data_IF_945190568257
#
_entry.id   IF_945190568257
#
_cell.length_a   1.000
_cell.length_b   1.000
_cell.length_c   1.000
_cell.angle_alpha   90.00
_cell.angle_beta   90.00
_cell.angle_gamma   90.00
#
_symmetry.space_group_name_H-M   'P 1'
#
loop_
_entity.id
_entity.type
_entity.pdbx_description
1 polymer ?
#
# COMPACT_ATOMS: atom_id res chain seq x y z
N UNK A 1 -26.05 -37.16 -3.09
CA UNK A 1 -24.57 -36.96 -3.69
C UNK A 1 -25.08 -36.99 -5.43
N UNK A 2 -24.21 -36.11 -5.72
CA UNK A 2 -24.14 -36.12 -7.46
C UNK A 2 -22.97 -36.80 -8.05
N UNK A 3 -23.48 -37.58 -8.78
CA UNK A 3 -22.47 -38.50 -9.74
C UNK A 3 -21.18 -37.19 -11.03
N UNK A 4 -20.36 -37.71 -10.98
CA UNK A 4 -20.00 -36.70 -11.68
C UNK A 4 -19.99 -35.37 -12.32
N UNK A 5 -20.12 -34.24 -11.07
CA UNK A 5 -20.37 -32.95 -11.09
C UNK A 5 -19.83 -32.22 -12.62
N UNK A 6 -18.37 -32.64 -12.34
CA UNK A 6 -17.66 -32.14 -13.54
C UNK A 6 -17.45 -32.46 -14.68
N UNK A 7 -18.13 -33.49 -15.20
CA UNK A 7 -18.02 -34.39 -16.51
C UNK A 7 -19.24 -34.19 -17.17
N UNK A 8 -20.27 -33.86 -16.55
CA UNK A 8 -21.99 -33.71 -16.61
C UNK A 8 -22.01 -33.13 -17.84
N UNK A 9 -22.45 -33.57 -19.08
CA UNK A 9 -23.09 -32.85 -20.10
C UNK A 9 -21.59 -32.21 -21.09
N UNK A 10 -21.10 -32.71 -20.93
CA UNK A 10 -19.37 -31.76 -22.10
C UNK A 10 -19.61 -32.54 -23.21
N UNK A 11 -20.24 -33.36 -24.08
CA UNK A 11 -19.96 -33.91 -24.89
C UNK A 11 -21.34 -34.22 -26.04
N UNK A 12 -22.63 -34.34 -25.31
CA UNK A 12 -23.55 -34.52 -26.03
C UNK A 12 -24.97 -33.81 -25.31
N UNK A 13 -25.55 -33.25 -25.59
CA UNK A 13 -27.04 -32.22 -25.57
C UNK A 13 -27.90 -33.01 -24.54
N UNK A 14 -27.90 -34.56 -24.79
CA UNK A 14 -29.02 -35.36 -23.86
C UNK A 14 -28.52 -35.74 -22.85
N UNK A 15 -27.65 -35.70 -21.88
CA UNK A 15 -26.97 -36.53 -20.87
C UNK A 15 -27.35 -35.89 -19.57
N UNK A 16 -27.92 -35.07 -19.51
CA UNK A 16 -27.46 -34.07 -18.03
C UNK A 16 -28.70 -35.37 -17.19
N UNK A 17 -28.35 -35.85 -16.31
CA UNK A 17 -28.72 -36.79 -15.43
C UNK A 17 -28.24 -36.54 -13.55
N UNK A 18 -29.42 -36.29 -12.85
CA UNK A 18 -29.04 -36.07 -11.51
C UNK A 18 -29.56 -36.97 -10.84
N UNK A 19 -28.69 -37.84 -9.86
CA UNK A 19 -28.99 -39.00 -9.02
C UNK A 19 -28.69 -38.59 -7.41
N UNK A 20 -30.19 -38.11 -6.85
CA UNK A 20 -30.09 -37.98 -5.60
C UNK A 20 -30.43 -39.05 -4.82
N UNK A 21 -29.19 -39.51 -3.61
CA UNK A 21 -29.30 -40.91 -2.70
C UNK A 21 -29.60 -39.93 -1.06
N UNK A 22 -30.72 -40.06 -0.64
CA UNK A 22 -31.20 -39.87 0.71
C UNK A 22 -31.84 -40.94 1.51
N UNK A 23 -31.45 -41.02 2.54
CA UNK A 23 -31.65 -42.41 3.84
C UNK A 23 -32.07 -43.73 2.49
N UNK A 24 -30.91 -43.87 2.01
CA UNK A 24 -30.48 -45.15 1.24
C UNK A 24 -32.09 -45.15 0.05
N UNK A 25 -32.29 -44.60 -0.33
CA UNK A 25 -33.36 -44.62 -1.46
C UNK A 25 -32.52 -43.91 -2.46
N UNK A 26 -32.88 -44.00 -4.02
CA UNK A 26 -32.25 -43.14 -4.99
C UNK A 26 -33.28 -42.64 -5.67
N UNK A 27 -33.30 -41.34 -6.24
CA UNK A 27 -34.19 -40.35 -7.35
C UNK A 27 -33.35 -40.17 -8.45
N UNK A 28 -33.42 -40.97 -9.47
CA UNK A 28 -32.99 -40.32 -10.54
C UNK A 28 -34.00 -39.10 -11.59
N UNK A 29 -33.18 -38.34 -11.68
CA UNK A 29 -33.32 -36.90 -12.49
C UNK A 29 -32.79 -36.83 -13.73
N UNK A 30 -33.48 -37.34 -15.04
CA UNK A 30 -32.78 -36.48 -15.88
C UNK A 30 -33.62 -35.30 -16.56
N UNK A 31 -32.57 -34.88 -17.08
CA UNK A 31 -32.94 -33.04 -17.43
C UNK A 31 -32.50 -32.73 -18.57
N UNK A 32 -33.61 -32.94 -19.64
CA UNK A 32 -33.21 -32.62 -20.75
C UNK A 32 -32.44 -31.20 -20.98
N UNK A 33 -31.68 -31.30 -21.84
CA UNK A 33 -30.51 -30.20 -22.57
C UNK A 33 -30.75 -30.04 -24.20
N UNK A 34 -30.79 -29.12 -24.61
CA UNK A 34 -30.74 -28.40 -25.76
C UNK A 34 -29.09 -28.22 -26.27
N UNK A 35 -28.49 -28.34 -25.63
CA UNK A 35 -27.04 -27.83 -25.65
C UNK A 35 -26.00 -27.98 -24.82
N UNK A 36 -24.82 -28.49 -25.08
CA UNK A 36 -23.75 -29.13 -24.08
C UNK A 36 -23.30 -27.83 -22.68
N UNK A 37 -22.96 -28.17 -21.85
CA UNK A 37 -22.83 -27.12 -20.32
C UNK A 37 -21.79 -25.97 -21.13
N UNK A 38 -20.70 -26.16 -22.12
CA UNK A 38 -20.16 -24.61 -22.37
C UNK A 38 -20.83 -23.86 -23.19
N UNK A 39 -21.80 -24.27 -24.21
CA UNK A 39 -22.64 -23.76 -24.89
C UNK A 39 -23.81 -22.83 -24.06
N UNK A 40 -24.04 -23.30 -23.13
CA UNK A 40 -24.94 -22.41 -21.80
C UNK A 40 -24.22 -21.27 -21.31
N UNK A 41 -22.76 -21.60 -20.84
CA UNK A 41 -21.52 -20.69 -20.92
C UNK A 41 -21.37 -19.61 -21.55
N UNK A 42 -21.26 -20.21 -22.92
CA UNK A 42 -20.80 -19.05 -24.17
C UNK A 42 -22.37 -17.92 -24.00
N UNK A 43 -23.26 -18.71 -24.22
CA UNK A 43 -24.76 -18.34 -24.45
C UNK A 43 -25.13 -17.05 -23.26
N UNK A 44 -24.77 -17.08 -22.51
CA UNK A 44 -24.46 -16.61 -20.65
C UNK A 44 -23.28 -15.30 -21.22
N UNK A 45 -22.26 -15.12 -21.60
CA UNK A 45 -21.44 -14.49 -21.73
C UNK A 45 -21.92 -13.73 -23.21
N UNK A 46 -22.54 -14.17 -24.12
CA UNK A 46 -23.12 -13.64 -25.31
C UNK A 46 -23.99 -12.69 -24.53
N UNK A 47 -25.02 -13.21 -24.17
CA UNK A 47 -26.34 -12.22 -23.90
C UNK A 47 -25.56 -11.15 -22.42
N UNK A 48 -25.09 -11.45 -21.38
CA UNK A 48 -23.98 -10.15 -20.47
C UNK A 48 -23.37 -8.80 -21.88
N UNK A 49 -22.69 -9.56 -22.55
CA UNK A 49 -21.97 -8.06 -23.64
C UNK A 49 -23.02 -7.90 -24.37
N UNK A 50 -24.17 -8.49 -24.74
CA UNK A 50 -25.26 -8.02 -25.70
C UNK A 50 -26.12 -7.09 -25.06
N UNK A 51 -25.99 -7.28 -23.34
CA UNK A 51 -26.42 -6.19 -22.55
C UNK A 51 -25.70 -4.94 -21.68
N UNK A 52 -24.47 -4.80 -22.50
CA UNK A 52 -23.36 -4.08 -22.02
C UNK A 52 -23.56 -4.61 -20.68
N UNK A 53 -23.45 -5.62 -19.88
CA UNK A 53 -22.96 -5.77 -18.95
C UNK A 53 -21.58 -6.69 -18.44
N UNK A 54 -20.64 -6.13 -17.27
CA UNK A 54 -18.99 -6.24 -17.33
C UNK A 54 -19.51 -8.46 -16.30
N UNK A 55 -20.54 -8.41 -15.98
CA UNK A 55 -20.44 -10.16 -15.63
C UNK A 55 -21.63 -10.67 -15.52
N UNK A 56 -21.35 -11.91 -15.42
CA UNK A 56 -23.04 -12.57 -16.14
C UNK A 56 -24.07 -12.64 -14.51
N UNK A 57 -24.79 -12.44 -14.71
CA UNK A 57 -26.08 -12.59 -14.01
C UNK A 57 -27.11 -13.89 -13.64
N UNK A 58 -27.03 -14.26 -12.38
CA UNK A 58 -27.07 -16.20 -12.05
C UNK A 58 -28.74 -16.58 -13.40
N UNK A 59 -27.82 -17.63 -13.74
CA UNK A 59 -26.82 -18.75 -12.90
C UNK A 59 -25.62 -18.76 -13.58
N UNK A 60 -25.25 -17.86 -14.11
CA UNK A 60 -23.93 -17.39 -14.35
C UNK A 60 -22.94 -17.23 -13.14
N UNK A 61 -21.67 -17.53 -12.94
CA UNK A 61 -20.56 -17.21 -11.41
C UNK A 61 -20.68 -15.80 -11.85
N UNK A 62 -21.07 -14.69 -10.92
CA UNK A 62 -20.96 -13.63 -10.64
C UNK A 62 -19.29 -13.46 -9.99
N UNK A 63 -18.78 -12.42 -9.85
CA UNK A 63 -17.36 -12.06 -9.50
C UNK A 63 -17.45 -12.23 -7.75
N UNK A 64 -18.26 -12.00 -7.08
CA UNK A 64 -18.45 -12.48 -5.67
C UNK A 64 -18.47 -14.30 -5.68
N UNK A 65 -19.05 -14.49 -6.49
CA UNK A 65 -18.98 -16.02 -6.25
C UNK A 65 -18.21 -16.73 -6.50
N UNK A 66 -17.36 -15.81 -7.61
CA UNK A 66 -15.76 -16.38 -7.66
C UNK A 66 -14.96 -16.47 -7.01
N UNK A 67 -14.99 -14.49 -5.96
CA UNK A 67 -14.39 -14.50 -4.72
C UNK A 67 -14.72 -15.75 -3.62
N UNK A 68 -15.62 -15.61 -3.45
CA UNK A 68 -16.26 -16.89 -2.36
C UNK A 68 -15.55 -17.81 -2.74
N UNK A 69 -15.54 -18.92 -3.91
CA UNK A 69 -15.31 -20.22 -4.26
C UNK A 69 -13.33 -20.11 -3.63
N UNK A 70 -12.98 -18.98 -4.27
CA UNK A 70 -11.17 -19.22 -3.76
C UNK A 70 -10.74 -19.03 -2.23
N UNK A 71 -11.99 -17.80 -1.42
CA UNK A 71 -12.03 -18.34 -0.92
C UNK A 71 -12.12 -19.49 0.18
N UNK A 72 -12.77 -20.04 0.02
CA UNK A 72 -13.37 -21.67 0.40
C UNK A 72 -12.29 -22.50 0.53
N UNK A 73 -11.92 -22.16 -0.96
CA UNK A 73 -10.74 -23.22 -1.57
C UNK A 73 -9.07 -22.88 -0.56
N UNK A 74 -8.99 -21.57 -0.72
CA UNK A 74 -7.52 -20.97 0.18
C UNK A 74 -7.76 -21.41 1.94
N UNK A 75 -9.21 -21.38 2.26
CA UNK A 75 -9.55 -21.80 3.52
C UNK A 75 -9.14 -23.40 4.08
N UNK A 76 -9.56 -23.83 3.18
CA UNK A 76 -9.41 -25.29 3.17
C UNK A 76 -8.02 -25.55 3.05
N UNK A 77 -7.42 -25.48 2.32
CA UNK A 77 -5.76 -25.63 1.90
C UNK A 77 -4.76 -25.15 2.91
N UNK A 78 -5.33 -23.57 3.83
CA UNK A 78 -4.99 -23.63 5.03
C UNK A 78 -5.09 -24.31 5.99
N UNK A 79 -6.46 -25.03 6.19
CA UNK A 79 -7.20 -25.99 7.30
C UNK A 79 -5.72 -27.28 7.41
N UNK A 80 -5.82 -27.61 6.48
CA UNK A 80 -4.57 -29.28 5.96
C UNK A 80 -3.51 -28.71 5.93
N UNK A 81 -2.90 -27.35 6.40
CA UNK A 81 -1.56 -27.22 5.66
C UNK A 81 -1.03 -27.35 4.31
N UNK A 82 -1.80 -27.18 3.23
CA UNK A 82 -1.12 -27.53 1.66
C UNK A 82 -0.88 -26.09 1.26
N UNK A 83 0.80 -26.30 0.95
CA UNK A 83 1.20 -25.32 -0.25
C UNK A 83 1.58 -25.74 -1.09
N UNK A 84 1.25 -25.22 -2.67
CA UNK A 84 2.13 -25.58 -3.60
C UNK A 84 3.18 -25.21 -3.96
N UNK A 85 4.14 -25.90 -4.55
CA UNK A 85 5.56 -25.88 -4.85
C UNK A 85 5.83 -24.61 -5.37
N UNK A 86 4.98 -23.98 -6.11
CA UNK A 86 5.19 -22.92 -6.83
C UNK A 86 4.76 -21.52 -5.78
N UNK A 87 4.49 -22.31 -4.99
CA UNK A 87 4.08 -20.84 -3.57
C UNK A 87 5.23 -20.73 -2.94
N UNK A 88 6.01 -22.00 -2.65
CA UNK A 88 7.38 -21.83 -1.53
C UNK A 88 8.36 -20.36 -2.39
N UNK A 89 9.17 -19.63 -1.67
CA UNK A 89 10.14 -18.63 -2.20
C UNK A 89 10.74 -18.90 -3.06
N UNK A 90 11.45 -19.99 -2.43
CA UNK A 90 12.43 -20.84 -3.73
C UNK A 90 12.29 -21.15 -4.68
N UNK A 91 11.07 -21.76 -4.75
CA UNK A 91 10.84 -22.15 -6.13
C UNK A 91 10.20 -21.17 -7.21
N UNK A 92 9.48 -20.23 -6.47
CA UNK A 92 9.12 -19.18 -7.24
C UNK A 92 10.41 -18.14 -8.02
N UNK A 93 10.26 -18.78 -8.87
CA UNK A 93 11.18 -17.64 -9.92
C UNK A 93 10.44 -16.01 -10.96
N UNK A 94 11.10 -15.54 -10.65
CA UNK A 94 10.87 -14.16 -10.67
C UNK A 94 10.98 -14.04 -12.58
N UNK A 95 10.00 -13.33 -12.71
CA UNK A 95 10.10 -12.76 -14.42
C UNK A 95 10.87 -12.01 -14.63
N UNK A 96 11.78 -12.16 -15.71
CA UNK A 96 12.75 -11.06 -16.15
C UNK A 96 12.35 -10.27 -17.01
N UNK A 97 12.89 -9.15 -17.05
CA UNK A 97 12.90 -8.04 -18.38
C UNK A 97 12.00 -6.69 -17.65
N UNK A 98 12.65 -6.07 -18.51
CA UNK A 98 12.05 -4.23 -18.32
C UNK A 98 10.58 -3.83 -17.95
N UNK A 99 10.02 -3.26 -17.07
CA UNK A 99 8.24 -3.45 -17.36
C UNK A 99 8.23 -1.93 -18.05
N UNK A 100 7.39 -1.64 -18.62
CA UNK A 100 7.02 -0.21 -19.06
C UNK A 100 5.79 0.64 -18.67
N UNK A 101 6.36 1.48 -17.98
CA UNK A 101 4.66 2.28 -17.53
C UNK A 101 4.03 2.32 -18.69
N UNK A 102 2.30 2.67 -18.28
CA UNK A 102 1.42 2.62 -19.85
C UNK A 102 1.28 3.68 -19.77
N UNK A 103 0.79 4.04 -21.07
CA UNK A 103 0.48 5.27 -22.10
C UNK A 103 0.08 6.60 -21.70
N UNK A 104 -1.19 5.90 -20.62
CA UNK A 104 -2.50 6.16 -19.96
C UNK A 104 -1.91 6.11 -17.89
N UNK A 105 -0.71 6.15 -17.94
CA UNK A 105 -0.73 6.01 -16.60
C UNK A 105 -1.13 7.45 -15.49
N UNK A 106 -1.91 7.21 -14.48
CA UNK A 106 -2.51 8.36 -13.83
C UNK A 106 -1.21 8.89 -12.89
N UNK A 107 -0.23 8.54 -12.60
CA UNK A 107 0.47 9.10 -11.61
C UNK A 107 1.10 10.34 -11.59
N UNK A 108 0.78 11.32 -10.71
CA UNK A 108 1.62 12.28 -10.88
C UNK A 108 3.00 12.41 -9.76
N UNK A 109 3.70 13.14 -10.13
CA UNK A 109 4.72 13.51 -9.30
C UNK A 109 5.64 14.90 -8.69
N UNK A 110 6.41 14.87 -8.03
CA UNK A 110 6.59 15.31 -6.97
C UNK A 110 8.26 16.02 -6.51
N UNK A 111 8.55 16.71 -5.76
CA UNK A 111 9.90 16.59 -5.77
C UNK A 111 10.57 16.26 -4.30
N UNK A 112 11.72 15.37 -3.91
CA UNK A 112 11.86 15.53 -2.91
C UNK A 112 13.48 16.28 -2.74
N UNK A 113 13.50 17.43 -1.74
CA UNK A 113 14.76 17.90 -1.56
C UNK A 113 16.16 16.94 -1.42
N UNK A 114 17.04 17.30 -2.10
CA UNK A 114 18.32 16.25 -2.12
C UNK A 114 18.06 15.03 -3.28
N UNK A 115 17.21 14.89 -3.57
CA UNK A 115 16.71 13.81 -4.68
C UNK A 115 16.68 14.51 -6.24
N UNK A 116 17.30 13.66 -7.20
CA UNK A 116 16.95 14.22 -8.86
C UNK A 116 16.02 13.63 -9.30
N UNK A 117 15.58 12.05 -9.10
CA UNK A 117 14.31 11.32 -9.41
C UNK A 117 13.50 12.52 -8.93
N UNK A 118 11.99 12.63 -10.20
CA UNK A 118 10.95 12.37 -9.67
C UNK A 118 10.46 11.55 -8.70
N UNK A 119 9.98 11.83 -7.74
CA UNK A 119 8.68 11.10 -6.28
C UNK A 119 7.21 11.16 -7.12
N UNK A 120 6.68 9.53 -7.14
CA UNK A 120 5.27 9.47 -7.21
C UNK A 120 4.25 9.91 -6.26
N UNK A 121 3.15 10.73 -5.90
CA UNK A 121 2.96 11.31 -5.03
C UNK A 121 2.09 10.38 -4.18
N UNK A 122 1.12 9.47 -5.11
CA UNK A 122 1.47 8.24 -3.62
C UNK A 122 2.82 7.36 -3.78
N UNK A 123 2.84 6.50 -3.07
CA UNK A 123 4.15 5.85 -2.39
C UNK A 123 3.49 4.85 -1.86
N UNK A 124 4.01 3.53 -2.51
CA UNK A 124 4.04 1.87 -2.35
C UNK A 124 4.82 1.61 -1.06
N UNK A 125 3.60 1.31 0.12
CA UNK A 125 4.22 0.96 1.03
C UNK A 125 4.74 -0.96 0.94
N UNK A 126 5.47 -1.27 1.48
CA UNK A 126 5.92 -2.59 1.26
C UNK A 126 6.33 -3.78 2.45
N UNK A 127 5.06 -3.39 3.43
CA UNK A 127 5.02 -4.01 4.71
C UNK A 127 4.13 -5.48 4.43
N UNK A 128 2.95 -5.56 3.42
CA UNK A 128 2.14 -6.37 2.97
C UNK A 128 2.15 -7.89 2.31
N UNK A 129 3.22 -7.30 1.23
CA UNK A 129 3.54 -8.42 0.40
C UNK A 129 4.34 -9.10 1.38
N UNK A 130 3.49 -9.93 1.54
CA UNK A 130 4.09 -11.59 2.36
C UNK A 130 4.48 -12.78 1.85
N UNK A 131 4.83 -12.69 -0.06
CA UNK A 131 4.91 -13.62 -0.94
C UNK A 131 5.41 -13.52 -1.69
N UNK A 132 6.39 -13.96 -2.71
CA UNK A 132 7.16 -13.21 -3.82
C UNK A 132 6.17 -12.71 -4.78
N UNK A 133 5.68 -14.14 -5.13
CA UNK A 133 4.45 -13.94 -6.49
C UNK A 133 3.05 -12.79 -5.84
N UNK A 134 2.55 -12.94 -5.23
CA UNK A 134 2.02 -11.37 -4.77
C UNK A 134 2.74 -10.22 -4.82
N UNK A 135 3.95 -9.42 -3.77
CA UNK A 135 5.07 -8.74 -4.04
C UNK A 135 4.52 -8.10 -5.37
N UNK A 136 5.38 -9.42 -6.47
CA UNK A 136 5.45 -9.47 -7.88
C UNK A 136 4.51 -8.66 -8.67
N UNK A 137 3.52 -9.07 -8.30
CA UNK A 137 2.09 -8.65 -9.05
C UNK A 137 1.93 -7.69 -8.59
N UNK A 138 1.52 -7.13 -7.20
CA UNK A 138 1.22 -5.72 -6.83
C UNK A 138 2.54 -4.63 -7.43
N UNK A 139 3.45 -4.72 -7.67
CA UNK A 139 4.74 -4.22 -7.94
C UNK A 139 4.82 -3.91 -8.88
N UNK A 140 4.61 -4.75 -10.61
CA UNK A 140 4.51 -4.67 -11.40
C UNK A 140 3.38 -3.73 -11.79
N UNK A 141 1.98 -4.13 -11.23
CA UNK A 141 0.91 -3.21 -11.81
C UNK A 141 0.81 -1.81 -11.61
N UNK A 142 1.60 -1.53 -9.91
CA UNK A 142 1.95 -0.83 -9.52
C UNK A 142 2.91 0.97 -10.36
N UNK A 143 3.78 -0.20 -10.75
CA UNK A 143 5.06 1.03 -12.00
C UNK A 143 4.29 1.01 -13.13
N UNK A 144 4.12 0.05 -13.69
CA UNK A 144 2.70 0.06 -14.91
C UNK A 144 1.69 1.65 -14.57
N UNK A 145 1.47 1.86 -13.96
CA UNK A 145 0.40 2.94 -13.42
C UNK A 145 0.74 4.16 -13.78
N UNK A 146 2.35 3.90 -13.23
CA UNK A 146 3.17 5.04 -13.68
C UNK A 146 3.50 5.43 -11.40
N UNK A 147 3.77 4.05 -10.73
CA UNK A 147 4.14 4.64 -9.54
C UNK A 147 5.46 4.16 -9.47
N UNK A 148 6.32 5.12 -8.76
CA UNK A 148 7.83 4.71 -8.56
C UNK A 148 8.61 4.91 -7.16
N UNK A 149 7.96 4.82 -6.48
CA UNK A 149 8.60 5.37 -5.12
C UNK A 149 8.02 4.30 -4.51
N UNK A 150 8.56 3.53 -3.23
CA UNK A 150 8.44 2.57 -2.79
C UNK A 150 8.97 2.66 -0.91
N UNK A 151 8.12 2.20 -0.33
CA UNK A 151 8.52 2.55 1.15
C UNK A 151 8.67 1.14 1.74
N UNK A 152 9.86 1.03 2.27
CA UNK A 152 10.20 -0.66 2.98
C UNK A 152 10.92 -0.49 4.53
N UNK A 153 11.16 -0.79 5.16
CA UNK A 153 12.37 -1.06 6.86
C UNK A 153 12.32 -2.05 6.52
N UNK A 154 13.52 -2.00 7.51
CA UNK A 154 14.94 -3.20 8.14
C UNK A 154 13.94 -4.23 9.28
N UNK A 155 13.13 -3.50 9.83
CA UNK A 155 12.21 -4.71 10.60
C UNK A 155 10.65 -5.41 9.83
N UNK A 156 10.22 -4.81 8.74
CA UNK A 156 9.08 -5.23 8.33
C UNK A 156 9.45 -6.88 7.94
N UNK A 157 8.38 -7.33 8.31
CA UNK A 157 8.30 -8.91 8.17
C UNK A 157 9.44 -9.59 8.73
N UNK A 158 10.62 -9.13 9.64
CA UNK A 158 11.75 -9.30 9.89
C UNK A 158 13.06 -9.29 8.54
N UNK A 159 13.09 -8.33 7.83
CA UNK A 159 13.72 -7.96 6.87
C UNK A 159 13.16 -8.95 5.33
N UNK A 160 11.98 -9.94 5.62
CA UNK A 160 11.41 -10.81 4.54
C UNK A 160 11.14 -9.50 3.48
N UNK A 161 10.28 -8.09 3.63
CA UNK A 161 9.94 -7.28 2.65
C UNK A 161 10.99 -6.77 2.03
N UNK A 162 12.31 -5.92 2.80
CA UNK A 162 13.44 -5.97 1.68
C UNK A 162 13.93 -6.97 0.73
N UNK A 163 14.17 -8.37 1.25
CA UNK A 163 14.49 -9.14 0.28
C UNK A 163 13.51 -9.66 -0.80
N UNK A 164 12.09 -9.49 -0.79
CA UNK A 164 11.31 -9.68 -1.93
C UNK A 164 11.03 -8.41 -2.50
N UNK A 165 11.40 -7.21 -2.09
CA UNK A 165 11.54 -6.41 -3.20
C UNK A 165 12.29 -6.05 -3.95
N UNK A 166 13.85 -6.59 -3.73
CA UNK A 166 15.35 -6.42 -3.94
C UNK A 166 15.06 -7.31 -4.97
N UNK A 167 14.74 -8.51 -4.63
CA UNK A 167 14.56 -9.60 -5.85
C UNK A 167 14.14 -9.39 -6.99
N UNK A 168 12.42 -8.66 -6.61
CA UNK A 168 12.03 -7.34 -7.88
C UNK A 168 12.58 -6.97 -8.52
N UNK A 169 12.99 -5.54 -8.08
CA UNK A 169 13.37 -4.49 -8.46
C UNK A 169 14.71 -4.86 -9.45
N UNK A 170 15.38 -5.94 -9.22
CA UNK A 170 16.77 -7.08 -9.95
C UNK A 170 16.06 -7.74 -11.03
N UNK A 171 14.92 -8.43 -10.77
CA UNK A 171 14.29 -9.34 -11.85
C UNK A 171 13.62 -8.27 -12.81
N UNK A 172 13.43 -7.25 -12.37
CA UNK A 172 13.09 -6.44 -13.23
C UNK A 172 13.84 -4.98 -13.94
N UNK A 173 15.36 -5.09 -13.50
CA UNK A 173 16.49 -4.27 -14.19
C UNK A 173 15.70 -2.78 -13.96
N UNK A 174 15.23 -2.20 -12.69
CA UNK A 174 14.63 -0.81 -12.95
C UNK A 174 14.92 -0.33 -11.59
N UNK A 175 16.21 -0.27 -11.46
CA UNK A 175 17.23 0.14 -9.99
C UNK A 175 16.95 1.66 -10.36
N UNK A 176 17.52 2.20 -11.34
CA UNK A 176 17.51 3.70 -11.40
C UNK A 176 16.42 4.16 -12.00
N UNK A 177 15.23 3.75 -11.81
CA UNK A 177 13.65 3.65 -12.18
C UNK A 177 13.65 4.05 -11.38
N UNK A 178 13.36 3.56 -10.09
CA UNK A 178 12.70 3.37 -8.64
C UNK A 178 13.18 4.66 -7.58
N UNK A 179 12.63 4.89 -6.99
CA UNK A 179 12.84 5.36 -5.90
C UNK A 179 12.62 4.94 -4.30
N UNK A 180 13.68 4.18 -3.57
CA UNK A 180 13.43 3.33 -2.63
C UNK A 180 13.52 4.18 -1.15
N UNK A 181 12.91 4.33 -0.33
CA UNK A 181 13.16 4.86 1.32
C UNK A 181 12.97 3.27 1.57
N UNK A 182 14.39 3.72 2.74
CA UNK A 182 14.75 2.42 3.34
C UNK A 182 15.05 2.79 4.94
N UNK A 183 14.15 2.43 5.49
CA UNK A 183 14.51 2.86 7.23
C UNK A 183 15.17 1.93 7.93
N UNK A 184 15.69 2.44 8.92
CA UNK A 184 16.19 1.41 9.95
C UNK A 184 16.42 1.94 11.54
N UNK A 185 17.44 1.57 12.19
CA UNK A 185 17.04 2.32 13.55
C UNK A 185 15.99 2.17 14.70
N UNK A 186 15.22 1.17 14.40
CA UNK A 186 14.26 1.02 14.78
C UNK A 186 14.34 1.08 16.89
N UNK A 187 13.32 1.27 17.12
CA UNK A 187 13.62 0.56 18.76
C UNK A 187 13.79 -0.74 19.27
N UNK A 188 14.80 -1.08 20.25
CA UNK A 188 15.68 -0.60 20.86
C UNK A 188 17.05 -0.43 20.05
N UNK A 189 17.14 -0.48 18.92
CA UNK A 189 18.37 -0.13 17.86
C UNK A 189 18.59 1.30 17.28
N UNK A 190 18.03 2.18 18.01
CA UNK A 190 18.58 3.86 18.04
C UNK A 190 19.70 4.16 18.45
N UNK A 191 20.54 3.48 18.19
CA UNK A 191 21.92 3.79 18.33
C UNK A 191 22.58 4.37 17.11
N UNK A 192 24.02 4.93 17.18
CA UNK A 192 24.71 5.34 15.87
C UNK A 192 25.46 4.10 14.80
N UNK A 193 26.18 2.96 16.09
CA UNK A 193 27.24 1.92 15.44
C UNK A 193 25.99 1.27 14.60
N UNK A 194 24.19 1.09 15.63
CA UNK A 194 23.36 0.31 15.49
C UNK A 194 22.25 0.66 13.59
N UNK A 195 22.34 1.91 13.70
CA UNK A 195 21.99 2.21 12.55
C UNK A 195 22.82 2.26 10.94
N UNK A 196 24.20 2.03 10.81
CA UNK A 196 25.11 1.68 10.31
C UNK A 196 25.05 0.24 9.81
N UNK A 197 24.83 -0.65 11.08
CA UNK A 197 24.81 -1.97 10.92
C UNK A 197 23.29 -2.49 10.10
N UNK A 198 21.91 -1.95 10.70
CA UNK A 198 20.71 -1.67 9.98
C UNK A 198 20.92 -1.16 8.80
N UNK A 199 21.46 -0.11 8.27
CA UNK A 199 21.29 0.04 6.73
C UNK A 199 22.31 -0.69 6.18
N UNK A 200 23.62 -1.45 6.43
CA UNK A 200 24.19 -2.22 5.64
C UNK A 200 23.08 -3.79 5.07
N UNK A 201 22.62 -4.13 6.50
CA UNK A 201 21.59 -5.27 6.12
C UNK A 201 20.59 -4.91 5.76
N UNK A 202 19.90 -3.77 5.09
CA UNK A 202 18.98 -3.46 4.41
C UNK A 202 19.64 -3.63 3.18
N UNK A 203 21.00 -2.47 2.35
CA UNK A 203 21.31 -2.29 1.57
C UNK A 203 21.78 -4.26 0.93
N UNK A 204 22.43 -4.94 1.71
CA UNK A 204 22.32 -6.78 1.48
C UNK A 204 20.84 -7.50 1.24
N UNK A 205 20.02 -7.21 1.64
CA UNK A 205 18.73 -7.69 1.96
C UNK A 205 17.94 -7.47 0.71
N UNK A 206 18.57 -5.92 0.10
CA UNK A 206 17.67 -5.35 -1.33
C UNK A 206 18.43 -5.85 -2.69
N UNK A 207 19.37 -6.21 -2.37
CA UNK A 207 20.63 -6.64 -3.13
C UNK A 207 20.97 -5.35 -4.28
N UNK A 208 21.00 -3.85 -3.16
CA UNK A 208 21.21 -2.25 -3.97
C UNK A 208 22.74 -2.31 -3.51
N UNK A 209 23.36 -1.18 -3.91
CA UNK A 209 24.35 -0.39 -4.30
C UNK A 209 24.52 0.92 -3.38
N UNK A 210 22.69 1.07 -3.38
CA UNK A 210 22.65 2.42 -2.26
C UNK A 210 21.36 2.65 -1.89
N UNK A 211 20.70 3.48 -1.46
CA UNK A 211 19.61 3.76 -0.70
C UNK A 211 19.25 5.62 -1.27
N UNK A 212 18.06 5.88 -2.17
CA UNK A 212 17.48 6.94 -2.33
C UNK A 212 17.29 8.09 -1.04
N UNK A 213 16.79 7.50 -0.06
CA UNK A 213 15.95 8.09 1.08
C UNK A 213 16.40 7.65 2.41
N UNK A 214 17.32 7.53 2.87
CA UNK A 214 17.17 6.84 4.00
C UNK A 214 16.71 7.71 5.30
N UNK A 215 15.54 6.81 6.35
CA UNK A 215 15.06 7.21 7.52
C UNK A 215 15.20 6.46 8.54
N UNK A 216 15.39 7.51 9.65
CA UNK A 216 15.44 7.12 10.67
C UNK A 216 14.17 6.60 11.28
N UNK A 217 13.53 5.25 11.44
CA UNK A 217 12.51 4.86 11.74
C UNK A 217 12.00 5.33 13.76
N UNK A 218 13.24 5.34 14.40
CA UNK A 218 12.57 5.91 15.87
C UNK A 218 13.68 6.76 16.18
N UNK A 219 13.48 7.86 17.14
CA UNK A 219 13.80 8.47 17.81
C UNK A 219 14.74 7.77 19.16
N UNK A 220 16.07 8.21 19.46
CA UNK A 220 16.47 7.59 20.80
C UNK A 220 17.00 9.36 21.88
N UNK A 221 16.19 9.61 22.62
CA UNK A 221 16.56 11.29 23.30
C UNK A 221 17.34 11.38 24.12
N UNK A 222 18.03 9.90 24.20
CA UNK A 222 19.48 9.72 25.46
C UNK A 222 20.29 9.98 24.60
N UNK A 223 20.46 9.86 22.70
CA UNK A 223 21.59 9.89 22.16
C UNK A 223 21.55 11.59 21.40
N UNK A 224 22.90 12.31 21.53
CA UNK A 224 22.71 13.49 20.58
C UNK A 224 22.71 13.78 19.55
N UNK A 225 21.67 14.51 18.78
CA UNK A 225 21.65 14.37 17.10
C UNK A 225 23.12 14.68 16.40
N UNK A 226 23.65 14.87 17.05
CA UNK A 226 24.93 15.21 15.97
C UNK A 226 25.54 13.73 16.17
N UNK A 227 25.77 12.80 16.93
CA UNK A 227 26.36 11.40 16.52
C UNK A 227 25.20 10.41 15.41
N UNK A 228 24.03 10.82 15.01
CA UNK A 228 22.99 10.74 14.24
C UNK A 228 23.53 10.91 12.45
N UNK A 229 23.62 12.53 13.07
CA UNK A 229 24.25 13.25 11.76
C UNK A 229 25.22 12.93 11.13
N UNK A 230 26.16 12.52 11.97
CA UNK A 230 27.67 12.33 11.89
C UNK A 230 27.72 10.98 10.87
N UNK A 231 26.80 9.86 11.78
CA UNK A 231 27.27 8.73 10.92
C UNK A 231 26.30 8.53 9.35
N UNK A 232 25.00 9.32 9.46
CA UNK A 232 24.66 9.60 8.27
C UNK A 232 24.95 10.10 7.27
N UNK A 233 26.36 11.47 7.18
CA UNK A 233 27.11 12.11 6.71
C UNK A 233 27.90 11.32 6.00
N UNK A 234 28.80 10.21 6.98
CA UNK A 234 29.68 9.10 6.82
C UNK A 234 29.12 8.27 5.54
N UNK A 235 28.03 7.71 5.88
CA UNK A 235 27.26 7.03 5.07
C UNK A 235 27.00 7.98 3.42
N UNK A 236 26.65 8.94 3.31
CA UNK A 236 26.64 9.75 2.10
C UNK A 236 27.88 10.04 1.31
N UNK A 237 28.85 9.96 2.59
CA UNK A 237 30.40 10.45 1.72
C UNK A 237 30.89 9.08 1.07
N UNK A 238 30.29 8.00 1.49
CA UNK A 238 30.73 6.94 0.63
C UNK A 238 29.44 6.31 -0.15
N UNK A 239 28.89 7.36 -0.68
CA UNK A 239 27.94 7.30 -1.93
C UNK A 239 27.08 5.77 -1.25
N UNK A 240 26.55 6.15 -0.49
CA UNK A 240 25.38 4.53 0.32
C UNK A 240 23.95 5.23 0.11
N UNK A 241 24.30 6.37 0.80
CA UNK A 241 22.29 7.19 0.76
C UNK A 241 22.78 8.46 -0.61
N UNK A 242 21.95 8.79 -1.04
CA UNK A 242 22.45 9.58 -2.87
C UNK A 242 21.26 10.44 -2.77
N UNK A 243 20.15 10.48 -1.61
CA UNK A 243 19.57 11.87 -1.82
C UNK A 243 19.39 12.21 -0.22
N UNK A 244 17.96 12.14 0.22
CA UNK A 244 17.74 13.34 1.26
C UNK A 244 18.02 11.62 2.36
N UNK A 245 17.90 12.68 4.03
CA UNK A 245 17.38 12.30 5.29
C UNK A 245 16.29 12.32 5.67
N UNK A 246 15.76 11.66 7.26
CA UNK A 246 14.54 12.07 7.42
C UNK A 246 14.38 11.15 8.76
N UNK A 247 13.74 11.58 9.39
CA UNK A 247 12.83 11.04 11.04
C UNK A 247 11.43 10.28 10.76
N UNK A 248 11.10 9.23 11.19
CA UNK A 248 10.41 8.66 11.55
C UNK A 248 9.33 8.55 12.92
N UNK A 249 8.29 9.40 13.36
CA UNK A 249 7.89 9.74 14.55
C UNK A 249 9.07 10.51 15.51
N UNK A 250 9.64 11.41 14.51
CA UNK A 250 10.43 12.16 15.14
C UNK A 250 9.57 13.96 15.61
N UNK A 251 9.97 14.39 16.79
CA UNK A 251 9.28 15.71 17.24
C UNK A 251 10.19 17.00 16.55
N UNK A 252 9.04 18.09 16.12
CA UNK A 252 9.99 19.11 15.40
C UNK A 252 10.99 19.52 15.99
N UNK A 253 10.95 19.54 17.53
CA UNK A 253 12.22 19.82 18.06
C UNK A 253 13.53 19.08 18.07
N UNK A 254 13.18 17.91 18.03
CA UNK A 254 14.75 17.09 17.51
C UNK A 254 14.92 17.14 16.22
N UNK A 255 14.10 17.24 15.32
CA UNK A 255 14.19 17.44 13.83
C UNK A 255 14.58 18.54 13.52
N UNK A 256 14.58 19.91 14.49
CA UNK A 256 15.09 21.20 14.38
C UNK A 256 16.82 20.92 14.81
N UNK A 257 17.08 20.59 16.04
CA UNK A 257 18.35 19.99 16.11
C UNK A 257 19.31 19.21 15.48
N UNK A 258 18.72 18.16 14.43
CA UNK A 258 19.63 17.80 13.75
C UNK A 258 19.60 19.00 12.43
N UNK A 259 19.02 19.71 12.08
CA UNK A 259 19.03 20.61 11.40
C UNK A 259 20.09 21.81 11.63
N UNK A 260 20.02 22.48 12.86
CA UNK A 260 21.18 23.00 13.31
C UNK A 260 22.43 22.51 13.48
N UNK A 261 22.50 21.05 13.63
CA UNK A 261 23.99 21.01 14.18
C UNK A 261 24.42 20.50 12.83
N UNK A 262 23.47 20.03 11.69
CA UNK A 262 23.76 20.16 10.34
C UNK A 262 24.75 21.31 9.65
N UNK A 263 23.66 21.97 10.17
CA UNK A 263 23.88 23.49 9.72
C UNK A 263 25.91 23.83 10.26
N UNK A 264 25.45 23.94 11.36
CA UNK A 264 26.96 24.49 12.42
C UNK A 264 27.90 23.32 11.77
N UNK A 265 27.83 22.32 11.23
CA UNK A 265 29.12 21.71 11.02
C UNK A 265 29.25 21.49 9.36
N UNK A 266 28.38 22.07 8.47
CA UNK A 266 28.58 21.91 6.89
C UNK A 266 28.10 20.82 6.47
N UNK A 267 26.93 19.89 7.21
CA UNK A 267 26.70 18.46 6.91
C UNK A 267 25.06 18.62 6.37
N UNK A 268 24.81 17.48 6.02
CA UNK A 268 23.65 17.22 5.17
C UNK A 268 22.76 17.06 6.53
N UNK A 269 21.61 18.00 7.08
CA UNK A 269 20.78 17.75 7.70
C UNK A 269 19.10 16.92 7.30
N UNK A 270 18.20 16.76 7.57
CA UNK A 270 16.57 16.12 7.64
C UNK A 270 15.92 17.01 6.50
N UNK A 271 15.71 16.21 5.38
CA UNK A 271 14.65 17.23 4.66
C UNK A 271 13.34 16.06 4.12
N UNK A 272 12.76 15.20 5.15
CA UNK A 272 11.95 14.39 5.24
C UNK A 272 11.57 13.98 6.45
N UNK A 273 10.00 14.15 6.70
CA UNK A 273 9.60 13.74 8.11
C UNK A 273 8.15 13.03 7.41
N UNK A 274 8.65 11.76 8.36
CA UNK A 274 7.85 10.61 8.21
C UNK A 274 7.41 10.26 9.08
N UNK A 275 6.00 11.27 9.88
CA UNK A 275 5.36 10.93 10.41
C UNK A 275 3.63 10.61 9.66
N UNK A 276 2.75 9.99 10.80
CA UNK A 276 1.51 10.15 10.03
C UNK A 276 0.54 11.51 10.23
N UNK A 277 0.48 11.80 8.43
CA UNK A 277 -0.48 13.00 8.18
C UNK A 277 -1.54 12.25 7.36
N UNK A 278 -2.71 12.64 8.14
CA UNK A 278 -4.02 11.83 7.43
C UNK A 278 -5.00 13.39 7.70
N UNK A 279 -6.14 13.10 7.15
CA UNK A 279 -7.44 13.75 7.58
C UNK A 279 -8.62 13.45 8.38
N UNK A 280 -7.38 12.38 8.95
CA UNK A 280 -8.38 11.70 10.46
C UNK A 280 -6.93 11.50 11.21
N UNK A 281 -6.87 12.90 12.12
CA UNK A 281 -6.28 12.97 13.34
C UNK A 281 -6.03 11.64 14.09
N UNK A 282 -4.80 11.24 14.27
CA UNK A 282 -4.71 9.87 15.40
C UNK A 282 -4.69 10.29 16.65
N UNK A 283 -5.93 9.67 17.70
CA UNK A 283 -6.45 10.17 18.89
C UNK A 283 -5.09 9.04 19.89
N UNK A 284 -5.05 8.08 19.59
CA UNK A 284 -4.18 6.75 19.98
C UNK A 284 -3.04 6.03 18.96
N UNK A 285 -2.28 5.74 19.54
CA UNK A 285 -1.00 5.83 18.76
C UNK A 285 -1.19 4.25 18.09
N UNK A 286 -1.63 4.32 16.95
CA UNK A 286 -1.24 2.75 16.34
C UNK A 286 -0.08 1.65 16.87
N UNK A 287 0.71 2.50 17.02
CA UNK A 287 2.05 1.62 17.60
C UNK A 287 2.37 2.17 18.71
N UNK A 288 3.39 1.54 19.66
CA UNK A 288 3.78 2.62 20.98
C UNK A 288 5.14 3.32 20.64
N UNK A 289 5.32 4.74 20.69
CA UNK A 289 5.87 5.56 20.24
C UNK A 289 5.48 6.19 18.81
N UNK A 290 4.64 6.36 18.33
CA UNK A 290 3.99 6.47 16.82
C UNK A 290 3.45 7.95 17.48
N UNK A 291 4.20 9.40 16.87
CA UNK A 291 2.97 10.31 16.40
C UNK A 291 2.81 11.04 15.51
N UNK A 292 2.01 12.16 15.40
CA UNK A 292 1.04 12.61 14.10
C UNK A 292 1.90 13.89 13.54
N UNK A 293 1.46 14.39 12.78
CA UNK A 293 1.88 15.68 12.45
C UNK A 293 0.41 16.28 11.45
N UNK A 294 -0.52 15.62 11.52
CA UNK A 294 -1.86 16.14 11.22
C UNK A 294 -2.40 17.41 11.63
N UNK A 295 -1.81 17.62 12.97
CA UNK A 295 -2.12 19.28 13.30
C UNK A 295 -1.97 20.39 12.77
N UNK A 296 -2.35 22.06 13.66
CA UNK A 296 -2.49 22.58 12.71
C UNK A 296 -0.68 23.11 13.02
N UNK A 297 0.04 22.65 14.35
CA UNK A 297 1.29 23.70 14.65
C UNK A 297 2.14 22.49 13.69
N UNK A 298 1.75 21.62 13.75
CA UNK A 298 3.24 20.39 12.11
C UNK A 298 2.66 21.26 11.30
N UNK A 299 1.69 21.19 10.82
CA UNK A 299 1.61 21.35 9.23
C UNK A 299 1.80 22.83 8.83
N UNK A 300 1.93 23.78 9.36
CA UNK A 300 2.34 25.28 9.80
C UNK A 300 3.83 25.20 9.74
N UNK A 301 4.10 24.76 10.44
CA UNK A 301 5.97 23.80 10.36
C UNK A 301 6.77 23.43 9.15
N UNK A 302 5.91 22.25 8.55
CA UNK A 302 6.03 21.83 7.45
C UNK A 302 5.92 23.05 6.14
N UNK A 303 4.71 23.74 6.32
CA UNK A 303 4.67 25.37 5.24
C UNK A 303 5.96 26.11 5.30
N UNK A 304 6.02 26.43 6.50
CA UNK A 304 6.96 27.50 6.68
C UNK A 304 8.26 26.92 6.57
N UNK A 305 8.98 25.73 6.69
CA UNK A 305 10.13 25.23 6.58
C UNK A 305 10.37 24.45 5.04
N UNK A 306 9.68 24.90 4.39
CA UNK A 306 9.30 23.61 3.47
C UNK A 306 9.81 21.93 3.34
N UNK A 307 9.78 21.68 4.82
CA UNK A 307 10.13 20.07 5.03
C UNK A 307 9.31 18.98 4.19
N UNK A 308 9.42 18.41 3.68
CA UNK A 308 8.96 16.97 2.86
C UNK A 308 8.46 16.23 4.00
N UNK A 309 7.08 16.39 3.52
CA UNK A 309 6.42 15.12 4.23
C UNK A 309 6.09 14.11 3.46
N UNK A 310 6.40 12.74 4.25
CA UNK A 310 6.69 11.59 3.77
C UNK A 310 5.08 10.77 4.42
N UNK A 311 3.86 11.12 4.15
CA UNK A 311 2.65 10.32 5.25
C UNK A 311 2.56 9.02 5.48
N UNK A 312 3.19 8.16 6.88
CA UNK A 312 2.48 7.24 6.81
C UNK A 312 0.76 6.60 7.31
N UNK A 313 0.08 5.86 6.86
CA UNK A 313 -1.27 5.27 7.25
C UNK A 313 -2.31 6.92 6.70
N UNK A 314 -1.35 7.85 5.62
CA UNK A 314 -2.00 8.79 5.12
C UNK A 314 -3.53 8.73 4.58
N UNK A 315 -4.23 7.09 4.74
CA UNK A 315 -5.55 7.37 4.80
C UNK A 315 -6.29 6.56 5.77
N UNK A 316 -5.69 7.17 7.17
CA UNK A 316 -5.98 6.35 8.63
C UNK A 316 -6.45 4.85 8.55
N UNK A 317 -5.94 3.85 7.36
CA UNK A 317 -5.73 2.57 7.36
C UNK A 317 -7.45 2.77 7.12
N UNK A 318 -8.09 2.98 6.54
CA UNK A 318 -9.50 2.95 5.99
C UNK A 318 -10.73 3.70 6.35
N UNK A 319 -10.29 4.46 7.84
CA UNK A 319 -11.27 5.06 8.33
C UNK A 319 -12.38 6.05 7.73
N UNK A 320 -11.70 6.49 6.68
CA UNK A 320 -12.76 6.75 5.10
C UNK A 320 -13.66 5.89 4.53
N UNK A 321 -13.60 4.19 4.26
CA UNK A 321 -14.37 3.43 3.89
C UNK A 321 -15.56 3.49 4.27
N UNK A 322 -16.71 2.72 3.42
CA UNK A 322 -18.14 2.78 3.36
C UNK A 322 -18.12 2.20 4.94
N UNK A 323 -19.52 2.60 5.88
CA UNK A 323 -19.59 1.86 6.52
C UNK A 323 -19.41 0.44 6.87
N UNK A 324 -19.74 -0.45 5.91
CA UNK A 324 -19.80 -2.28 6.11
C UNK A 324 -18.39 -2.22 5.86
N UNK A 325 -17.40 -1.64 5.36
CA UNK A 325 -16.06 -2.05 4.95
C UNK A 325 -15.10 -1.57 6.03
N UNK A 326 -15.58 -0.50 6.33
CA UNK A 326 -15.20 -0.06 7.77
C UNK A 326 -15.03 -0.77 9.22
N UNK A 327 -16.09 -1.33 9.70
CA UNK A 327 -16.45 -2.33 10.64
C UNK A 327 -15.32 -3.56 10.25
N UNK A 328 -15.10 -3.78 9.60
CA UNK A 328 -14.55 -4.93 9.00
C UNK A 328 -13.30 -4.61 9.49
N UNK A 329 -12.47 -3.32 9.59
CA UNK A 329 -11.02 -3.24 9.94
C UNK A 329 -10.73 -3.44 11.67
N UNK A 330 -11.50 -3.82 12.09
CA UNK A 330 -11.30 -4.32 13.56
C UNK A 330 -11.44 -3.44 14.33
N UNK A 331 -11.76 -3.44 16.23
CA UNK A 331 -12.01 -2.69 16.97
C UNK A 331 -10.90 -1.59 17.10
N UNK A 332 -9.54 -2.87 17.45
CA UNK A 332 -8.12 -2.15 17.81
C UNK A 332 -7.73 -0.77 16.71
N UNK A 333 -8.23 -0.87 15.61
CA UNK A 333 -7.26 0.10 14.03
C UNK A 333 -8.52 1.00 14.02
N UNK A 334 -9.71 0.76 14.71
CA UNK A 334 -10.97 2.09 14.74
C UNK A 334 -10.73 2.85 16.01
N UNK A 335 -9.92 2.48 17.21
CA UNK A 335 -10.32 3.32 18.21
C UNK A 335 -9.04 4.17 18.00
N UNK A 336 -7.88 3.87 17.08
CA UNK A 336 -6.83 4.70 16.64
C UNK A 336 -6.98 6.18 16.21
N UNK A 337 -8.65 6.27 15.33
CA UNK A 337 -9.49 7.33 14.95
C UNK A 337 -10.48 7.84 15.63
N UNK A 338 -11.43 7.18 15.65
CA UNK A 338 -12.64 7.62 16.36
C UNK A 338 -12.60 8.36 17.67
N UNK A 339 -12.88 9.53 16.76
CA UNK A 339 -13.03 10.74 17.70
C UNK A 339 -14.15 11.55 17.48
N UNK A 340 -14.72 12.63 17.78
CA UNK A 340 -16.08 13.70 17.29
C UNK A 340 -15.20 14.40 16.25
N UNK A 341 -14.47 15.05 16.43
CA UNK A 341 -13.60 15.59 15.59
C UNK A 341 -13.78 15.18 13.95
N UNK A 342 -12.83 13.60 14.39
CA UNK A 342 -12.80 13.04 12.99
C UNK A 342 -13.96 12.40 12.26
N UNK A 343 -15.09 12.38 13.07
CA UNK A 343 -16.68 11.63 12.91
C UNK A 343 -16.88 13.05 11.45
N UNK A 344 -16.48 14.38 12.61
CA UNK A 344 -17.10 15.61 11.31
C UNK A 344 -16.21 15.46 10.21
N UNK A 345 -14.80 15.00 10.73
CA UNK A 345 -14.06 15.31 8.94
C UNK A 345 -14.86 14.32 8.32
N UNK A 346 -15.13 12.83 8.76
CA UNK A 346 -15.22 11.66 7.68
C UNK A 346 -16.49 12.36 7.18
N UNK A 347 -17.67 13.19 7.66
CA UNK A 347 -18.75 13.78 7.29
C UNK A 347 -18.20 14.57 5.73
N UNK A 348 -17.25 15.27 6.15
CA UNK A 348 -17.25 16.32 5.35
C UNK A 348 -16.26 15.92 4.11
N UNK A 349 -15.72 15.00 3.95
CA UNK A 349 -15.36 13.94 2.95
C UNK A 349 -16.23 13.48 3.04
N UNK A 350 -17.29 12.89 2.89
CA UNK A 350 -18.37 12.30 2.44
C UNK A 350 -19.33 13.40 1.35
N UNK A 351 -19.36 14.66 2.03
CA UNK A 351 -20.03 15.45 1.30
C UNK A 351 -19.24 16.26 0.04
N UNK A 352 -17.51 16.25 0.03
CA UNK A 352 -16.62 16.82 -0.78
C UNK A 352 -16.73 15.86 -1.88
N UNK A 353 -16.78 14.72 -1.23
CA UNK A 353 -16.65 13.09 -2.59
C UNK A 353 -17.53 13.21 -3.54
N UNK A 354 -19.01 13.52 -3.03
CA UNK A 354 -20.49 13.17 -4.00
C UNK A 354 -20.15 14.63 -5.13
N UNK A 355 -19.51 15.81 -4.05
CA UNK A 355 -19.46 16.90 -5.09
C UNK A 355 -18.60 16.83 -5.88
N UNK A 356 -17.41 16.01 -5.88
CA UNK A 356 -16.32 15.76 -6.93
C UNK A 356 -16.06 14.58 -7.68
N UNK A 357 -17.42 14.00 -7.35
CA UNK A 357 -17.59 12.52 -7.99
C UNK A 357 -16.35 11.33 -7.93
N UNK A 358 -16.19 11.07 -6.59
CA UNK A 358 -15.13 10.52 -6.07
C UNK A 358 -15.41 9.23 -4.96
N UNK A 359 -14.74 8.72 -4.35
CA UNK A 359 -14.94 8.59 -3.16
C UNK A 359 -14.25 9.05 -1.63
N UNK A 360 -14.92 8.95 -0.37
CA UNK A 360 -14.51 9.98 0.68
C UNK A 360 -12.55 9.28 1.11
N UNK A 361 -12.41 8.07 0.67
CA UNK A 361 -10.78 8.04 0.72
C UNK A 361 -9.86 8.46 -0.10
N UNK A 362 -10.58 8.71 -1.31
CA UNK A 362 -9.83 9.44 -2.59
C UNK A 362 -9.92 10.83 -1.56
N UNK A 363 -10.83 11.80 -1.09
CA UNK A 363 -10.60 12.79 0.07
C UNK A 363 -9.81 12.77 0.91
N UNK A 364 -9.22 11.84 1.80
CA UNK A 364 -8.66 11.34 2.15
C UNK A 364 -7.13 11.59 2.08
N UNK A 365 -6.71 10.90 0.91
CA UNK A 365 -5.12 10.68 -0.02
C UNK A 365 -5.08 11.86 -0.44
N UNK A 366 -6.21 12.50 -0.90
CA UNK A 366 -5.84 13.82 -1.75
C UNK A 366 -5.79 15.14 -0.57
N UNK A 367 -6.59 15.03 0.66
CA UNK A 367 -5.75 15.58 1.15
C UNK A 367 -4.72 15.51 1.60
N UNK A 368 -4.13 14.64 1.65
CA UNK A 368 -2.42 14.86 1.96
C UNK A 368 -1.58 15.40 1.22
N UNK A 369 -2.09 14.81 0.01
CA UNK A 369 -1.07 15.38 -1.55
C UNK A 369 -1.21 16.55 -1.97
N UNK A 370 -2.18 17.65 -1.28
CA UNK A 370 -2.73 18.41 -1.76
C UNK A 370 -2.23 19.73 -0.84
N UNK A 371 -1.31 19.23 0.49
CA UNK A 371 -0.91 20.12 1.23
C UNK A 371 -0.01 21.41 0.31
N UNK A 372 0.40 22.59 1.09
CA UNK A 372 0.76 23.57 0.77
C UNK A 372 2.33 23.01 0.83
N UNK A 373 2.82 22.33 1.35
CA UNK A 373 4.16 21.70 1.35
C UNK A 373 4.73 20.83 0.73
N UNK A 374 5.83 20.39 -0.09
CA UNK A 374 6.20 19.00 -0.33
C UNK A 374 5.39 18.02 0.48
N UNK A 375 3.88 17.56 -0.49
CA UNK A 375 3.93 16.00 0.75
C UNK A 375 3.36 14.96 -0.59
N UNK A 376 3.65 14.09 0.26
CA UNK A 376 3.48 12.42 0.03
C UNK A 376 2.68 11.79 0.70
N UNK A 377 1.98 10.54 0.05
CA UNK A 377 1.11 9.48 0.88
C UNK A 377 1.31 8.43 0.72
N UNK A 378 2.43 7.62 1.66
CA UNK A 378 1.98 6.26 1.87
C UNK A 378 0.87 5.18 1.82
N UNK A 379 0.45 4.36 0.88
CA UNK A 379 -0.52 3.53 0.80
C UNK A 379 -0.10 2.34 0.88
N UNK A 380 -0.84 1.71 1.71
CA UNK A 380 -0.44 0.30 2.08
C UNK A 380 -1.09 -0.59 1.59
N UNK A 381 -1.69 -0.56 0.08
CA UNK A 381 -3.14 -1.63 -0.53
C UNK A 381 -1.99 -3.30 0.13
N UNK A 382 -3.51 -4.30 -0.10
CA UNK A 382 -2.95 -5.81 -0.33
C UNK A 382 -3.40 -6.19 -1.16
N UNK A 383 -3.99 -5.38 -2.37
CA UNK A 383 -4.42 -6.36 -3.61
C UNK A 383 -4.41 -5.21 -4.87
N UNK A 384 -4.35 -5.62 -5.65
CA UNK A 384 -4.73 -4.58 -7.17
C UNK A 384 -5.90 -3.36 -6.82
N UNK A 385 -6.91 -4.13 -6.32
CA UNK A 385 -7.87 -3.75 -6.60
C UNK A 385 -7.57 -2.56 -5.26
N UNK A 386 -6.93 -2.80 -4.17
CA UNK A 386 -6.88 -1.24 -3.15
C UNK A 386 -6.00 -0.43 -3.86
N UNK A 387 -4.93 -0.64 -5.01
CA UNK A 387 -4.45 -0.01 -5.94
C UNK A 387 -5.42 1.15 -6.76
N UNK A 388 -5.79 -0.08 -7.25
CA UNK A 388 -6.59 0.99 -8.17
C UNK A 388 -7.74 1.84 -7.79
N UNK A 389 -8.19 1.54 -6.45
CA UNK A 389 -9.11 2.63 -6.02
C UNK A 389 -8.53 3.68 -5.22
N UNK A 390 -7.14 3.56 -5.28
CA UNK A 390 -6.49 4.90 -4.37
C UNK A 390 -6.58 5.79 -5.33
N UNK A 391 -6.02 5.62 -6.89
CA UNK A 391 -5.31 6.46 -7.45
C UNK A 391 -6.16 7.29 -7.78
N UNK A 392 -7.83 7.35 -7.98
CA UNK A 392 -8.15 8.45 -8.31
C UNK A 392 -7.96 9.91 -6.93
N UNK A 393 -7.27 9.44 -6.29
CA UNK A 393 -7.12 10.78 -5.40
C UNK A 393 -6.17 11.60 -6.16
N UNK A 394 -5.65 11.19 -6.91
CA UNK A 394 -4.24 12.20 -8.11
C UNK A 394 -5.21 12.95 -8.87
N UNK A 395 -6.32 12.55 -9.30
CA UNK A 395 -7.38 13.49 -10.23
C UNK A 395 -8.46 14.67 -9.35
N UNK A 396 -8.11 14.52 -7.62
CA UNK A 396 -8.57 15.04 -6.59
C UNK A 396 -8.24 16.34 -6.25
N UNK A 397 -8.11 17.65 -7.25
CA UNK A 397 -7.69 19.16 -6.87
C UNK A 397 -8.50 19.56 -5.35
N UNK A 398 -8.00 20.03 -3.88
CA UNK A 398 -7.98 20.63 -3.62
C UNK A 398 -8.04 21.93 -3.04
N UNK A 399 -8.72 22.93 -3.06
CA UNK A 399 -8.12 24.15 -2.85
C UNK A 399 -7.58 24.53 -1.61
N UNK A 400 -7.11 25.96 -0.86
CA UNK A 400 -6.35 25.67 0.44
C UNK A 400 -8.00 26.30 1.41
N UNK A 401 -8.69 26.93 0.67
CA UNK A 401 -10.05 26.59 1.83
C UNK A 401 -10.77 25.13 1.99
N UNK A 402 -10.34 24.11 0.52
CA UNK A 402 -11.25 23.11 0.67
C UNK A 402 -9.96 22.43 1.67
N UNK A 403 -9.07 22.14 1.77
CA UNK A 403 -8.25 21.69 2.77
C UNK A 403 -8.76 22.53 4.00
N UNK A 404 -8.78 23.84 4.43
CA UNK A 404 -8.93 23.68 6.08
C UNK A 404 -10.42 23.66 6.26
N UNK A 405 -11.17 23.48 5.56
CA UNK A 405 -12.83 23.14 5.89
C UNK A 405 -13.13 21.80 5.98
N UNK A 406 -12.30 20.94 5.14
CA UNK A 406 -11.92 19.46 5.77
C UNK A 406 -11.12 19.40 6.84
N UNK A 407 -10.40 19.96 6.99
CA UNK A 407 -9.84 19.74 8.56
C UNK A 407 -10.81 20.63 9.61
N UNK A 408 -11.74 21.07 9.74
CA UNK A 408 -12.86 22.12 10.37
C UNK A 408 -11.39 23.41 10.87
N UNK A 409 -11.32 23.89 10.16
CA UNK A 409 -10.65 25.73 10.45
C UNK A 409 -11.43 26.42 9.49
N UNK A 410 -12.09 27.41 10.22
CA UNK A 410 -12.86 28.23 9.19
C UNK A 410 -12.14 29.30 8.29
#
# INVERSE_FOLDING_TARGET
TVANPWVANRQTADQGRVVVTAKGEEQIIDVETKCTSFAYEADRVAAAVAAGEVEGAWPAMAWDDTMGNLTTLDSWRRAIGLTYDLELEEECKPLRGTLAKRDDAPMKYGKVEGLDKPVSKLIMGCDNQQIYAHGAAMWDDWYERGGNAFDTSWVYGGGKMEILLGKWVKARDIREQVVVTVKGAHSPRCLPDLLVQDFHESLERLQFDYADIYIMHRDNLEVPVGEFVDVLNELKDKDLVRGAFGGSNWTIERFEAVNEYASAHGKQGFSVLNNNLSLARMVEPVWGGCIHASDRVSRQWLEETGTTSIAWSSQARGYFLPEGERMKLGADNFACWDAPDNRARRDRAEELAEKKGCTPINIAAAYVINQPFPSFAIIGPRAIQETATSLPALDVELTAEEVAWLWGEE
#
